data_IF_824850917259
#
_entry.id   IF_824850917259
#
_cell.length_a   1.000
_cell.length_b   1.000
_cell.length_c   1.000
_cell.angle_alpha   90.00
_cell.angle_beta   90.00
_cell.angle_gamma   90.00
#
_symmetry.space_group_name_H-M   'P 1'
#
loop_
_entity.id
_entity.type
_entity.pdbx_description
1 polymer ?
#
# COMPACT_ATOMS: atom_id res chain seq x y z
N UNK A 1 36.08 -3.49 -20.45
CA UNK A 1 35.51 -4.32 -21.06
C UNK A 1 35.27 -3.31 -22.18
N UNK A 2 35.48 -3.76 -23.40
CA UNK A 2 34.88 -3.03 -24.77
C UNK A 2 33.38 -3.24 -24.78
N UNK A 3 32.69 -1.33 -24.94
CA UNK A 3 31.65 -1.70 -24.94
C UNK A 3 30.36 -2.53 -25.47
N UNK A 4 30.73 -2.72 -26.83
CA UNK A 4 30.05 -3.52 -27.77
C UNK A 4 30.09 -4.99 -27.02
N UNK A 5 31.14 -5.23 -26.13
CA UNK A 5 30.60 -6.83 -25.75
C UNK A 5 29.51 -6.60 -24.61
N UNK A 6 29.44 -5.61 -23.59
CA UNK A 6 28.85 -5.23 -22.35
C UNK A 6 27.32 -5.04 -23.31
N UNK A 7 26.92 -4.54 -24.46
CA UNK A 7 25.82 -3.89 -25.13
C UNK A 7 25.52 -5.52 -25.71
N UNK A 8 26.16 -6.12 -26.23
CA UNK A 8 25.50 -7.33 -26.84
C UNK A 8 25.57 -8.63 -26.55
N UNK A 9 26.71 -9.07 -25.56
CA UNK A 9 26.84 -10.25 -25.50
C UNK A 9 25.66 -11.01 -24.66
N UNK A 10 25.25 -10.32 -23.48
CA UNK A 10 24.25 -10.76 -22.91
C UNK A 10 22.88 -11.34 -23.25
N UNK A 11 23.04 -9.88 -24.54
CA UNK A 11 21.62 -10.09 -25.72
C UNK A 11 21.65 -11.61 -26.33
N UNK A 12 22.82 -11.26 -26.81
CA UNK A 12 23.01 -11.89 -27.81
C UNK A 12 22.81 -13.63 -26.97
N UNK A 13 23.15 -13.74 -25.81
CA UNK A 13 23.57 -15.37 -25.13
C UNK A 13 21.57 -15.72 -24.81
N UNK A 14 20.85 -14.79 -24.10
CA UNK A 14 19.46 -14.91 -23.76
C UNK A 14 19.05 -15.56 -25.31
N UNK A 15 19.11 -14.51 -26.16
CA UNK A 15 18.18 -14.34 -27.32
C UNK A 15 18.38 -16.42 -28.41
N UNK A 16 19.79 -16.05 -28.58
CA UNK A 16 20.54 -18.00 -28.53
C UNK A 16 19.68 -18.71 -28.04
N UNK A 17 19.44 -18.79 -26.93
CA UNK A 17 18.43 -19.78 -26.26
C UNK A 17 17.41 -20.25 -26.99
N UNK A 18 16.76 -18.90 -27.11
CA UNK A 18 15.26 -19.28 -27.90
C UNK A 18 15.38 -19.93 -29.39
N UNK A 19 16.41 -19.84 -30.20
CA UNK A 19 16.58 -20.86 -31.21
C UNK A 19 16.52 -22.03 -31.42
N UNK A 20 16.66 -23.00 -32.50
CA UNK A 20 16.82 -24.14 -32.61
C UNK A 20 18.40 -24.78 -32.29
N UNK A 21 19.44 -23.72 -32.35
CA UNK A 21 20.43 -24.10 -31.23
C UNK A 21 20.45 -23.81 -29.50
N UNK A 22 19.43 -23.52 -29.52
CA UNK A 22 19.15 -23.04 -28.08
C UNK A 22 19.17 -24.48 -27.09
N UNK A 23 19.89 -24.44 -25.89
CA UNK A 23 20.29 -25.66 -25.12
C UNK A 23 18.86 -26.17 -24.70
N UNK A 24 17.50 -25.70 -24.85
CA UNK A 24 16.44 -26.48 -24.17
C UNK A 24 15.30 -26.55 -25.12
N UNK A 25 15.72 -26.35 -26.60
CA UNK A 25 14.99 -25.84 -27.60
C UNK A 25 14.26 -27.12 -28.10
N UNK A 26 15.18 -28.44 -28.54
CA UNK A 26 14.82 -29.28 -28.92
C UNK A 26 14.13 -30.27 -27.85
N UNK A 27 14.65 -30.23 -26.51
CA UNK A 27 13.37 -30.89 -25.51
C UNK A 27 12.34 -30.54 -25.07
N UNK A 28 11.99 -28.91 -25.48
CA UNK A 28 10.24 -28.20 -25.30
C UNK A 28 9.61 -28.69 -26.63
N UNK A 29 10.58 -28.39 -27.96
CA UNK A 29 10.09 -28.45 -29.25
C UNK A 29 9.42 -30.50 -29.40
N UNK A 30 9.78 -31.42 -28.89
CA UNK A 30 9.49 -32.37 -28.87
C UNK A 30 8.32 -32.93 -27.46
N UNK A 31 8.45 -32.24 -26.37
CA UNK A 31 7.19 -31.98 -25.49
C UNK A 31 5.87 -31.45 -25.80
N UNK A 32 5.53 -30.63 -26.87
CA UNK A 32 4.69 -30.12 -27.74
C UNK A 32 3.67 -31.09 -28.27
N UNK A 33 2.77 -30.91 -27.95
CA UNK A 33 1.45 -31.98 -28.14
C UNK A 33 1.11 -32.11 -29.80
N UNK A 34 1.35 -30.88 -30.87
CA UNK A 34 0.13 -30.99 -31.87
C UNK A 34 1.45 -30.15 -32.89
N UNK A 35 1.67 -31.05 -34.15
CA UNK A 35 2.36 -30.12 -35.17
C UNK A 35 2.19 -29.19 -35.61
N UNK A 36 1.13 -28.36 -35.74
CA UNK A 36 0.92 -27.03 -35.62
C UNK A 36 1.93 -25.87 -34.75
N UNK A 37 1.21 -25.87 -33.24
CA UNK A 37 2.17 -25.68 -32.23
C UNK A 37 4.26 -25.70 -32.45
N UNK A 38 4.49 -27.02 -33.32
CA UNK A 38 5.67 -27.25 -33.21
C UNK A 38 6.08 -26.34 -35.01
N UNK A 39 5.40 -26.34 -35.76
CA UNK A 39 5.92 -25.22 -36.86
C UNK A 39 5.64 -23.88 -36.64
N UNK A 40 5.12 -23.47 -35.51
CA UNK A 40 4.74 -22.38 -35.03
C UNK A 40 5.66 -22.12 -33.89
N UNK A 41 6.64 -22.92 -33.18
CA UNK A 41 7.83 -22.52 -32.82
C UNK A 41 9.08 -22.49 -33.52
N UNK A 42 8.94 -23.14 -34.70
CA UNK A 42 10.07 -23.36 -35.74
C UNK A 42 10.13 -22.21 -36.06
N UNK A 43 9.03 -21.48 -36.89
CA UNK A 43 8.56 -20.23 -37.46
C UNK A 43 9.34 -19.18 -36.70
N UNK A 44 8.75 -18.72 -35.20
CA UNK A 44 9.53 -18.00 -34.51
C UNK A 44 11.12 -18.19 -33.84
N UNK A 45 11.28 -19.61 -34.36
CA UNK A 45 12.72 -20.08 -33.84
C UNK A 45 13.63 -18.85 -35.26
N UNK A 46 13.26 -19.27 -35.78
CA UNK A 46 14.00 -18.97 -37.78
C UNK A 46 13.95 -17.39 -37.31
N UNK A 47 12.96 -16.97 -37.07
CA UNK A 47 12.70 -15.52 -37.68
C UNK A 47 13.50 -14.97 -36.13
N UNK A 48 13.48 -15.26 -34.92
CA UNK A 48 14.26 -14.95 -33.99
C UNK A 48 15.65 -14.56 -34.25
N UNK A 49 15.79 -16.04 -35.21
CA UNK A 49 17.81 -16.29 -35.47
C UNK A 49 17.83 -15.61 -36.47
N UNK A 50 17.49 -14.93 -37.47
CA UNK A 50 17.83 -13.91 -38.63
C UNK A 50 17.83 -12.66 -37.87
N UNK A 51 17.10 -12.02 -36.92
CA UNK A 51 17.21 -10.86 -36.57
C UNK A 51 18.20 -10.95 -35.36
N UNK A 52 18.91 -12.28 -34.61
CA UNK A 52 20.25 -12.56 -34.30
C UNK A 52 21.54 -12.58 -35.01
N UNK A 53 21.73 -12.30 -36.31
CA UNK A 53 22.42 -12.59 -37.19
C UNK A 53 22.45 -10.98 -37.77
N UNK A 54 21.75 -10.41 -37.60
CA UNK A 54 21.65 -8.72 -37.96
C UNK A 54 22.48 -8.31 -36.54
N UNK A 55 22.20 -8.37 -35.17
CA UNK A 55 22.90 -8.34 -34.13
C UNK A 55 24.45 -8.29 -33.95
N UNK A 56 24.61 -9.68 -34.28
CA UNK A 56 25.58 -10.26 -34.68
C UNK A 56 26.45 -9.29 -35.37
N UNK A 57 26.01 -8.78 -36.92
CA UNK A 57 26.73 -8.01 -37.64
C UNK A 57 26.92 -6.91 -37.10
N UNK A 58 25.75 -6.19 -36.60
CA UNK A 58 25.89 -5.04 -35.67
C UNK A 58 26.98 -4.52 -34.67
N UNK A 59 27.36 -5.90 -33.86
CA UNK A 59 28.32 -5.97 -33.17
C UNK A 59 29.75 -6.06 -33.73
N UNK A 60 30.05 -6.83 -34.61
CA UNK A 60 31.20 -6.67 -35.50
C UNK A 60 31.60 -5.76 -36.18
N UNK A 61 30.41 -4.93 -37.15
CA UNK A 61 30.97 -3.70 -37.24
C UNK A 61 30.70 -2.33 -36.52
N UNK A 62 30.96 -2.68 -35.07
CA UNK A 62 30.91 -1.89 -33.57
C UNK A 62 29.82 -0.42 -34.26
N UNK A 63 28.81 -0.93 -34.39
CA UNK A 63 27.55 0.21 -34.75
C UNK A 63 26.18 -0.12 -33.96
N UNK A 64 25.69 0.47 -33.80
CA UNK A 64 24.29 -0.04 -32.37
C UNK A 64 23.67 -0.60 -33.68
N UNK A 65 22.71 -1.32 -33.02
CA UNK A 65 22.20 -1.40 -33.77
C UNK A 65 20.24 -0.96 -33.97
N UNK A 66 20.10 -0.82 -35.13
CA UNK A 66 19.33 0.70 -35.80
C UNK A 66 17.54 0.15 -35.26
N UNK A 67 17.09 -1.11 -35.17
CA UNK A 67 15.77 -1.66 -35.63
C UNK A 67 15.34 -2.84 -34.52
N UNK A 68 15.15 -2.33 -33.13
CA UNK A 68 14.69 -3.85 -32.24
C UNK A 68 12.93 -4.13 -32.36
N UNK A 69 12.12 -3.16 -33.06
CA UNK A 69 10.81 -3.33 -32.67
C UNK A 69 10.03 -4.67 -33.35
N UNK A 70 10.99 -5.06 -34.58
CA UNK A 70 10.66 -6.63 -34.75
C UNK A 70 10.89 -7.72 -33.89
N UNK A 71 12.21 -7.40 -33.41
CA UNK A 71 12.60 -8.32 -31.83
C UNK A 71 11.73 -8.40 -30.96
N UNK A 72 11.54 -7.39 -30.35
CA UNK A 72 10.44 -7.19 -29.21
C UNK A 72 8.88 -7.89 -29.81
N UNK A 73 8.52 -7.78 -30.78
CA UNK A 73 7.58 -8.74 -31.66
C UNK A 73 7.39 -9.82 -31.56
N UNK A 74 8.67 -10.17 -31.84
CA UNK A 74 9.01 -12.08 -31.66
C UNK A 74 8.73 -12.42 -30.70
N UNK A 75 9.63 -11.71 -29.40
CA UNK A 75 9.67 -11.98 -28.11
C UNK A 75 8.48 -12.04 -27.26
N UNK A 76 7.26 -10.82 -27.62
CA UNK A 76 6.38 -11.26 -27.45
C UNK A 76 5.77 -12.14 -27.29
N UNK A 77 5.67 -12.31 -29.10
CA UNK A 77 5.03 -13.35 -29.58
C UNK A 77 5.22 -15.08 -29.01
N UNK A 78 6.42 -15.15 -29.09
CA UNK A 78 7.15 -16.30 -28.12
C UNK A 78 6.60 -16.65 -26.47
N UNK A 79 6.43 -15.41 -26.00
CA UNK A 79 6.51 -15.16 -24.89
C UNK A 79 5.05 -16.07 -24.26
N UNK A 80 3.87 -15.26 -25.17
CA UNK A 80 2.80 -15.88 -25.04
C UNK A 80 2.26 -17.11 -25.54
N UNK A 81 2.85 -17.55 -26.40
CA UNK A 81 2.35 -18.20 -27.32
C UNK A 81 3.00 -19.52 -26.93
N UNK A 82 4.24 -19.63 -25.70
CA UNK A 82 4.83 -20.30 -25.48
C UNK A 82 5.61 -20.47 -23.50
N UNK A 83 4.24 -19.98 -23.12
CA UNK A 83 4.43 -19.14 -21.67
C UNK A 83 5.72 -20.49 -20.82
N UNK A 84 5.24 -21.76 -21.30
CA UNK A 84 5.86 -23.02 -20.41
C UNK A 84 7.63 -23.05 -21.05
N UNK A 85 7.82 -22.55 -21.76
CA UNK A 85 9.25 -22.70 -22.35
C UNK A 85 10.04 -22.55 -21.26
N UNK A 86 11.02 -23.62 -20.94
CA UNK A 86 11.99 -23.50 -19.69
C UNK A 86 13.20 -22.22 -19.46
N UNK A 87 13.41 -21.47 -20.22
CA UNK A 87 13.74 -20.38 -20.21
C UNK A 87 12.56 -18.63 -19.69
N UNK A 88 12.88 -18.74 -18.84
CA UNK A 88 12.19 -17.56 -18.23
C UNK A 88 12.65 -16.04 -18.32
N UNK A 89 13.47 -15.91 -19.31
CA UNK A 89 14.72 -14.52 -19.39
C UNK A 89 14.16 -13.84 -20.37
N UNK A 90 12.96 -13.93 -20.94
CA UNK A 90 12.60 -13.46 -22.33
C UNK A 90 12.32 -11.95 -21.60
N UNK A 91 12.18 -11.82 -20.51
CA UNK A 91 11.77 -9.89 -19.61
C UNK A 91 13.37 -9.43 -19.89
N UNK A 92 14.27 -10.27 -19.34
CA UNK A 92 15.65 -9.90 -19.62
C UNK A 92 16.34 -9.37 -20.74
N UNK A 93 15.72 -9.87 -21.97
CA UNK A 93 16.22 -9.65 -23.53
C UNK A 93 15.61 -8.54 -23.99
N UNK A 94 14.25 -7.78 -23.17
CA UNK A 94 13.28 -7.37 -23.31
C UNK A 94 13.99 -5.62 -22.62
N UNK A 95 14.29 -5.67 -21.89
CA UNK A 95 14.82 -4.80 -20.94
C UNK A 95 16.27 -4.52 -21.44
N UNK A 96 17.29 -5.29 -22.30
CA UNK A 96 18.33 -4.79 -22.27
C UNK A 96 17.94 -3.90 -23.40
N UNK A 97 17.00 -5.04 -24.49
CA UNK A 97 16.30 -3.88 -25.80
C UNK A 97 16.59 -2.50 -24.98
N UNK A 98 15.12 -2.58 -24.40
CA UNK A 98 14.85 -1.19 -23.95
C UNK A 98 16.25 -0.34 -23.76
N UNK A 99 17.03 -0.43 -22.90
CA UNK A 99 18.25 -0.22 -22.35
C UNK A 99 19.33 0.58 -23.77
N UNK A 100 19.33 -0.63 -24.74
CA UNK A 100 19.94 0.09 -26.22
C UNK A 100 18.92 0.95 -26.39
N UNK A 101 18.17 0.76 -27.13
CA UNK A 101 17.58 1.70 -27.54
C UNK A 101 17.65 3.45 -27.30
N UNK A 102 17.39 3.40 -25.61
CA UNK A 102 17.42 4.23 -24.82
C UNK A 102 18.80 4.84 -25.09
N UNK A 103 20.11 4.09 -24.80
CA UNK A 103 21.41 4.60 -25.31
C UNK A 103 21.65 5.58 -26.32
N UNK A 104 20.88 4.63 -27.30
CA UNK A 104 21.50 5.06 -28.74
C UNK A 104 20.02 6.77 -29.20
N UNK A 105 19.13 6.77 -28.46
CA UNK A 105 18.37 7.37 -29.02
C UNK A 105 18.41 8.94 -27.67
N UNK A 106 19.03 8.89 -26.53
CA UNK A 106 19.11 9.78 -25.26
C UNK A 106 20.50 10.35 -25.44
N UNK A 107 21.16 9.50 -26.58
CA UNK A 107 22.42 10.34 -26.54
C UNK A 107 22.64 10.99 -27.82
N UNK A 108 22.88 12.85 -27.74
CA UNK A 108 23.31 13.26 -28.82
C UNK A 108 24.44 13.31 -29.48
N UNK A 109 25.29 12.07 -28.47
CA UNK A 109 26.78 11.85 -29.36
C UNK A 109 26.69 10.34 -29.92
N UNK A 110 27.33 10.53 -31.48
CA UNK A 110 27.76 8.93 -31.61
C UNK A 110 28.59 8.01 -30.72
N UNK A 111 27.61 6.89 -30.17
CA UNK A 111 28.05 6.18 -29.06
C UNK A 111 29.18 5.19 -29.66
N UNK A 112 30.58 5.69 -28.95
CA UNK A 112 31.83 4.95 -29.41
C UNK A 112 31.47 3.29 -28.17
N UNK A 113 31.35 2.17 -29.54
CA UNK A 113 31.17 1.07 -28.91
C UNK A 113 32.78 0.44 -29.39
N UNK A 114 33.16 1.00 -29.11
CA UNK A 114 35.47 0.59 -28.85
C UNK A 114 35.89 0.75 -27.60
N UNK A 115 34.86 1.95 -27.00
CA UNK A 115 35.29 2.46 -25.35
C UNK A 115 35.81 0.94 -24.27
N UNK A 116 36.68 1.31 -23.69
CA UNK A 116 36.86 -0.08 -22.71
C UNK A 116 35.90 0.97 -21.35
N UNK A 117 34.94 0.41 -20.60
CA UNK A 117 34.39 0.70 -19.35
C UNK A 117 34.72 -0.14 -18.06
N UNK A 118 34.84 0.30 -17.46
CA UNK A 118 34.53 -0.89 -16.14
C UNK A 118 33.51 -0.41 -15.39
N UNK A 119 33.19 -1.77 -15.84
CA UNK A 119 32.00 -2.45 -15.09
C UNK A 119 31.79 -3.41 -13.78
N UNK A 120 32.62 -2.99 -12.74
CA UNK A 120 32.89 -3.76 -11.80
C UNK A 120 32.80 -2.58 -10.46
N UNK A 121 31.91 -1.15 -10.93
CA UNK A 121 32.12 -0.39 -9.77
C UNK A 121 30.51 -1.12 -9.11
N UNK A 122 29.38 -1.25 -9.95
CA UNK A 122 27.89 -1.61 -9.72
C UNK A 122 27.50 -3.19 -9.27
N UNK A 123 26.82 -3.60 -7.90
CA UNK A 123 26.13 -4.93 -8.11
C UNK A 123 24.37 -4.76 -8.57
N UNK A 124 23.77 -5.73 -9.22
CA UNK A 124 22.84 -5.93 -9.50
C UNK A 124 22.00 -7.00 -8.13
N UNK A 125 21.48 -6.51 -7.15
CA UNK A 125 20.81 -6.88 -6.27
C UNK A 125 19.32 -6.99 -6.03
N UNK A 126 18.85 -8.46 -5.71
CA UNK A 126 17.66 -8.50 -5.39
C UNK A 126 16.88 -7.97 -4.29
N UNK A 127 16.08 -7.06 -4.09
CA UNK A 127 15.23 -6.22 -3.23
C UNK A 127 14.81 -7.37 -2.21
N UNK A 128 15.02 -6.99 -1.13
CA UNK A 128 14.59 -7.93 0.15
C UNK A 128 13.42 -8.06 0.43
N UNK A 129 12.58 -7.21 0.20
CA UNK A 129 11.22 -6.87 0.13
C UNK A 129 10.69 -5.62 -0.87
N UNK A 130 9.78 -6.24 -1.64
CA UNK A 130 9.42 -5.08 -3.25
C UNK A 130 9.13 -4.10 -2.46
N UNK A 131 9.10 -2.73 -3.21
CA UNK A 131 7.89 -1.57 -2.96
C UNK A 131 6.75 -1.40 -3.88
N UNK A 132 5.81 -0.57 -4.05
CA UNK A 132 4.95 -0.55 -4.80
C UNK A 132 5.69 0.36 -6.57
N UNK A 133 6.90 0.99 -6.06
CA UNK A 133 7.73 1.41 -7.32
C UNK A 133 8.11 0.44 -8.00
N UNK A 134 7.41 0.21 -9.74
CA UNK A 134 8.00 -1.00 -10.21
C UNK A 134 9.91 -0.35 -10.89
N UNK A 135 9.78 1.01 -11.64
CA UNK A 135 11.29 1.06 -11.61
C UNK A 135 11.37 2.56 -10.95
N UNK A 136 12.46 2.61 -10.55
CA UNK A 136 13.37 4.05 -9.91
C UNK A 136 14.47 4.12 -10.41
N UNK A 137 14.90 5.56 -10.56
CA UNK A 137 16.55 6.01 -10.82
C UNK A 137 16.63 6.85 -10.27
N UNK A 138 17.78 7.26 -9.40
CA UNK A 138 18.58 8.60 -8.97
C UNK A 138 19.84 8.47 -9.40
N UNK A 139 20.28 9.67 -9.89
CA UNK A 139 21.72 9.86 -10.46
C UNK A 139 22.41 11.03 -9.74
N UNK A 140 23.53 10.43 -8.94
CA UNK A 140 24.20 11.65 -8.67
C UNK A 140 25.17 11.95 -9.30
N UNK A 141 25.04 13.20 -9.78
CA UNK A 141 25.84 13.94 -10.07
C UNK A 141 27.30 14.45 -9.81
N UNK A 142 27.94 14.24 -8.71
CA UNK A 142 28.54 14.36 -7.89
C UNK A 142 29.71 13.12 -8.13
N UNK A 143 29.20 11.73 -7.18
CA UNK A 143 29.62 11.06 -6.94
C UNK A 143 28.84 9.72 -7.36
N UNK A 144 28.94 9.20 -8.70
CA UNK A 144 28.09 7.73 -8.98
C UNK A 144 27.95 6.86 -7.85
N UNK A 145 28.46 6.65 -7.54
CA UNK A 145 28.41 5.49 -6.08
C UNK A 145 27.14 5.65 -5.12
N UNK A 146 26.85 7.14 -5.87
CA UNK A 146 25.49 7.45 -4.05
C UNK A 146 24.30 7.16 -5.50
N UNK A 147 24.28 6.68 -6.98
CA UNK A 147 23.24 6.58 -7.69
C UNK A 147 22.93 5.47 -7.53
N UNK A 148 21.00 4.77 -7.76
CA UNK A 148 21.07 3.68 -8.32
C UNK A 148 19.76 3.49 -9.19
N UNK A 149 19.56 2.18 -9.47
CA UNK A 149 18.72 2.02 -10.73
C UNK A 149 17.74 0.99 -9.99
N UNK A 150 16.32 1.04 -9.30
CA UNK A 150 15.58 -0.09 -9.34
C UNK A 150 14.76 -0.21 -10.55
N UNK A 151 14.48 -1.91 -10.89
CA UNK A 151 13.85 -2.05 -12.11
C UNK A 151 13.20 -3.13 -11.61
N UNK A 152 11.49 -3.59 -11.94
CA UNK A 152 11.36 -5.06 -11.75
C UNK A 152 11.02 -5.32 -13.22
N UNK A 153 11.67 -6.58 -13.76
CA UNK A 153 11.37 -7.77 -14.07
C UNK A 153 10.16 -8.14 -14.76
N UNK A 154 9.21 -8.13 -13.36
CA UNK A 154 7.74 -9.23 -13.76
C UNK A 154 6.51 -8.03 -14.74
N UNK A 155 7.21 -6.90 -15.04
CA UNK A 155 6.32 -6.05 -16.12
C UNK A 155 7.37 -4.81 -16.54
N UNK A 156 7.76 -5.50 -17.40
CA UNK A 156 8.64 -4.65 -18.97
C UNK A 156 7.58 -3.27 -19.31
N UNK A 157 6.72 -3.82 -19.84
CA UNK A 157 5.83 -2.67 -20.47
C UNK A 157 5.86 -0.89 -20.44
N UNK A 158 6.05 -0.80 -19.14
CA UNK A 158 5.97 0.27 -18.23
C UNK A 158 7.85 1.03 -18.46
N UNK A 159 8.61 -0.26 -18.34
CA UNK A 159 10.09 0.44 -18.61
C UNK A 159 10.47 1.48 -19.78
N UNK A 160 9.84 1.57 -20.77
CA UNK A 160 10.75 2.56 -21.47
C UNK A 160 10.03 3.47 -21.60
N UNK A 161 9.03 3.69 -20.96
CA UNK A 161 7.97 4.93 -20.95
C UNK A 161 8.69 5.61 -19.63
N UNK A 162 9.01 5.29 -18.81
CA UNK A 162 9.60 5.38 -17.53
C UNK A 162 11.09 5.89 -17.73
N UNK A 163 12.04 5.25 -18.53
CA UNK A 163 13.26 6.09 -18.38
C UNK A 163 13.34 7.34 -19.77
N UNK A 164 12.27 6.84 -20.63
CA UNK A 164 12.10 8.60 -21.40
C UNK A 164 12.14 9.54 -20.66
N UNK A 165 10.95 9.27 -19.50
CA UNK A 165 10.37 10.36 -18.70
C UNK A 165 11.53 11.02 -17.83
N UNK A 166 12.60 9.89 -17.19
CA UNK A 166 13.26 10.23 -15.92
C UNK A 166 15.25 9.35 -17.03
N UNK A 167 15.74 10.46 -17.39
CA UNK A 167 16.47 10.25 -18.31
C UNK A 167 17.67 9.49 -17.34
N UNK A 168 18.68 8.77 -17.47
CA UNK A 168 19.82 7.98 -17.09
C UNK A 168 21.02 8.13 -17.71
N UNK A 169 22.08 8.46 -17.24
CA UNK A 169 23.31 8.65 -17.79
C UNK A 169 23.75 7.12 -18.10
N UNK A 170 24.61 7.62 -19.64
CA UNK A 170 25.30 6.89 -19.85
C UNK A 170 25.98 5.42 -18.91
N UNK A 171 26.25 6.18 -18.47
CA UNK A 171 27.21 5.04 -16.95
C UNK A 171 26.63 4.13 -16.44
N UNK A 172 25.10 4.46 -16.03
CA UNK A 172 24.05 3.76 -15.14
C UNK A 172 23.39 3.10 -15.94
N UNK A 173 23.32 3.45 -17.30
CA UNK A 173 22.58 2.59 -18.23
C UNK A 173 23.61 1.29 -18.88
N UNK A 174 24.74 1.28 -19.14
CA UNK A 174 25.79 0.43 -19.44
C UNK A 174 26.31 -0.84 -18.67
N UNK A 175 25.98 -0.26 -16.95
CA UNK A 175 26.22 -0.68 -15.53
C UNK A 175 25.20 -1.72 -15.83
N UNK A 176 23.67 -1.23 -15.80
CA UNK A 176 22.51 -1.70 -15.93
C UNK A 176 22.65 -3.26 -16.81
N UNK A 177 23.05 -2.82 -18.26
CA UNK A 177 22.93 -3.69 -19.40
C UNK A 177 24.09 -4.76 -18.73
N UNK A 178 25.08 -4.43 -18.16
CA UNK A 178 26.21 -5.38 -18.56
C UNK A 178 25.58 -6.32 -17.16
N UNK A 179 24.61 -5.91 -16.33
CA UNK A 179 24.70 -6.98 -15.53
C UNK A 179 23.33 -7.93 -15.16
N UNK A 180 22.14 -7.30 -16.50
CA UNK A 180 21.28 -7.93 -16.89
C UNK A 180 21.61 -9.09 -17.74
N UNK A 181 21.14 -10.39 -17.58
CA UNK A 181 21.32 -10.92 -18.53
C UNK A 181 22.90 -11.86 -18.53
N UNK A 182 23.75 -12.13 -17.26
CA UNK A 182 24.32 -12.82 -17.00
C UNK A 182 23.97 -14.17 -17.04
N UNK A 183 25.17 -14.73 -17.50
CA UNK A 183 24.84 -16.47 -17.93
C UNK A 183 25.07 -17.04 -16.47
N UNK A 184 25.48 -17.17 -16.19
CA UNK A 184 25.69 -18.07 -14.75
C UNK A 184 24.80 -17.72 -13.59
N UNK A 185 23.95 -16.39 -14.22
CA UNK A 185 22.64 -16.04 -13.20
C UNK A 185 21.75 -15.30 -13.92
N UNK A 186 20.38 -16.47 -13.51
CA UNK A 186 19.19 -16.54 -13.98
C UNK A 186 18.72 -15.31 -12.79
N UNK A 187 17.84 -14.69 -13.51
CA UNK A 187 17.18 -13.66 -12.72
C UNK A 187 15.26 -13.70 -12.29
N UNK A 188 14.98 -13.76 -11.40
CA UNK A 188 13.10 -13.80 -10.87
C UNK A 188 12.87 -13.02 -11.33
N UNK A 189 11.84 -12.82 -11.57
CA UNK A 189 10.31 -11.83 -11.93
C UNK A 189 10.14 -11.43 -10.87
N UNK A 190 10.94 -10.34 -10.53
CA UNK A 190 10.81 -9.41 -9.33
C UNK A 190 11.69 -8.02 -9.37
N UNK A 191 11.64 -7.37 -8.62
CA UNK A 191 12.48 -6.45 -8.52
C UNK A 191 14.29 -6.05 -8.11
N UNK A 192 14.98 -5.48 -9.11
CA UNK A 192 16.30 -5.67 -8.80
C UNK A 192 16.97 -4.37 -8.58
N UNK A 193 18.04 -4.25 -8.30
CA UNK A 193 18.39 -2.69 -7.94
C UNK A 193 19.45 -2.71 -8.46
N UNK A 194 20.61 -1.57 -9.27
CA UNK A 194 21.56 -1.40 -9.25
C UNK A 194 22.48 -0.48 -8.27
N UNK A 195 23.09 -1.12 -7.76
CA UNK A 195 23.51 -0.23 -6.64
C UNK A 195 25.21 -0.28 -6.77
N UNK A 196 26.04 0.58 -5.75
CA UNK A 196 27.58 0.22 -5.86
C UNK A 196 27.71 -1.11 -4.91
N UNK A 197 28.78 -1.54 -5.52
CA UNK A 197 29.06 -3.59 -5.13
C UNK A 197 29.75 -3.16 -3.94
N UNK A 198 30.08 -2.08 -3.00
CA UNK A 198 30.71 -1.92 -1.66
C UNK A 198 29.23 -2.02 -0.68
N UNK A 199 28.20 -1.97 -0.93
CA UNK A 199 26.64 -2.35 0.08
C UNK A 199 26.10 -3.41 -0.30
N UNK A 200 26.69 -4.50 -1.72
CA UNK A 200 25.82 -5.62 -2.04
C UNK A 200 25.59 -6.27 -0.71
N UNK A 201 26.09 -6.49 -0.02
CA UNK A 201 25.67 -7.81 1.36
C UNK A 201 25.11 -7.28 2.29
N UNK A 202 24.24 -6.31 1.89
CA UNK A 202 23.74 -5.53 3.28
C UNK A 202 21.96 -5.21 2.55
N UNK A 203 21.37 -6.63 2.28
CA UNK A 203 19.56 -6.46 1.39
C UNK A 203 18.75 -4.90 2.11
N UNK A 204 18.83 -5.12 4.05
CA UNK A 204 18.08 -4.09 4.35
C UNK A 204 18.78 -2.74 4.15
N UNK A 205 20.00 -2.76 4.17
CA UNK A 205 20.25 -1.57 3.99
C UNK A 205 20.33 -0.72 2.22
N UNK A 206 20.00 -1.63 1.16
CA UNK A 206 19.87 -1.30 0.06
C UNK A 206 19.13 -1.38 0.27
N UNK A 207 17.43 -1.45 0.77
CA UNK A 207 15.87 -1.49 0.65
C UNK A 207 16.03 -0.50 1.47
N UNK A 208 16.37 -0.01 2.70
CA UNK A 208 16.13 1.19 3.15
C UNK A 208 16.78 2.97 2.36
N UNK A 209 17.80 2.39 1.48
CA UNK A 209 18.87 3.38 0.68
C UNK A 209 17.77 3.35 -0.88
N UNK A 210 17.32 2.89 -0.97
CA UNK A 210 15.90 2.96 -2.00
C UNK A 210 14.76 3.33 -1.42
N UNK A 211 14.29 2.74 -0.63
CA UNK A 211 12.73 3.35 -0.14
C UNK A 211 12.99 4.40 0.08
N UNK A 212 14.25 5.28 0.74
CA UNK A 212 14.67 6.87 1.17
C UNK A 212 14.59 7.81 0.04
N UNK A 213 14.94 7.52 -1.20
CA UNK A 213 15.14 7.98 -2.69
C UNK A 213 13.93 7.89 -3.15
N UNK A 214 13.01 7.07 -3.32
CA UNK A 214 11.89 6.97 -3.42
C UNK A 214 10.61 7.83 -2.78
N UNK A 215 10.82 8.10 -1.51
CA UNK A 215 9.74 9.14 -0.64
C UNK A 215 10.51 10.17 -0.34
N UNK A 216 11.58 10.38 -0.67
CA UNK A 216 12.49 12.30 -0.71
C UNK A 216 11.76 12.22 -1.89
N UNK A 217 11.34 11.75 -3.26
CA UNK A 217 10.90 12.31 -4.39
C UNK A 217 9.40 12.51 -4.35
N UNK A 218 8.65 12.32 -3.25
CA UNK A 218 7.27 12.18 -3.20
C UNK A 218 6.81 10.79 -3.59
N UNK A 219 7.24 9.87 -3.68
CA UNK A 219 6.55 9.11 -4.12
C UNK A 219 6.12 7.36 -3.30
N UNK A 220 5.60 7.04 -3.69
CA UNK A 220 4.64 5.95 -2.43
C UNK A 220 5.48 4.60 -2.73
N UNK A 221 5.98 4.30 -1.67
CA UNK A 221 6.34 2.61 -1.33
C UNK A 221 5.75 1.86 -1.10
N UNK A 222 4.86 1.98 -0.56
CA UNK A 222 3.23 0.82 -0.15
C UNK A 222 2.26 0.94 -0.72
N UNK A 223 1.10 -0.06 -0.04
CA UNK A 223 -0.18 0.35 -1.37
C UNK A 223 -0.93 0.92 -0.14
N UNK A 224 -1.65 2.21 -0.49
CA UNK A 224 -2.82 2.56 0.36
C UNK A 224 -3.81 1.73 -0.10
N UNK A 225 -4.56 1.37 1.43
CA UNK A 225 -6.05 0.81 0.91
C UNK A 225 -6.59 1.81 0.88
N UNK A 226 -8.04 1.84 0.25
CA UNK A 226 -9.00 2.15 -0.37
C UNK A 226 -10.07 1.64 0.52
N UNK A 227 -10.69 2.42 1.33
CA UNK A 227 -12.54 2.00 1.82
C UNK A 227 -13.26 3.24 0.85
N UNK A 228 -14.41 2.46 0.10
CA UNK A 228 -15.38 2.36 -0.03
C UNK A 228 -16.63 2.27 0.33
N UNK A 229 -16.97 1.51 0.96
CA UNK A 229 -17.75 1.48 1.67
C UNK A 229 -18.49 2.48 2.17
N UNK A 230 -20.00 2.72 1.73
CA UNK A 230 -20.72 4.14 2.09
C UNK A 230 -21.17 3.53 3.71
N UNK A 231 -21.54 4.43 4.63
CA UNK A 231 -22.41 4.28 6.03
C UNK A 231 -23.58 3.34 5.60
N UNK A 232 -23.66 2.70 6.10
CA UNK A 232 -25.19 1.87 6.30
C UNK A 232 -25.69 2.08 7.27
N UNK A 233 -26.67 2.95 7.37
CA UNK A 233 -27.35 3.44 8.43
C UNK A 233 -28.87 2.54 8.68
N UNK A 234 -29.20 2.31 9.92
CA UNK A 234 -30.45 1.87 9.83
C UNK A 234 -31.77 2.37 9.53
N UNK A 235 -31.95 1.62 8.36
CA UNK A 235 -33.17 1.89 7.60
C UNK A 235 -34.58 2.55 8.36
N UNK A 236 -34.22 2.28 9.77
CA UNK A 236 -35.27 2.67 10.68
C UNK A 236 -35.20 4.42 11.22
N UNK A 237 -33.91 5.02 10.97
CA UNK A 237 -33.00 6.20 11.38
C UNK A 237 -33.69 6.98 10.20
N UNK A 238 -34.32 8.17 10.34
CA UNK A 238 -34.83 9.10 9.27
C UNK A 238 -34.22 10.62 10.08
N UNK A 239 -34.12 11.37 8.52
CA UNK A 239 -33.68 12.47 8.77
C UNK A 239 -35.06 13.31 9.17
N UNK A 240 -35.69 14.01 9.95
CA UNK A 240 -36.94 15.07 9.90
C UNK A 240 -36.92 16.29 9.69
N UNK A 241 -37.48 16.59 8.79
CA UNK A 241 -37.09 18.53 8.64
C UNK A 241 -37.49 19.06 9.72
N UNK A 242 -37.99 18.92 10.75
CA UNK A 242 -38.40 19.75 11.85
C UNK A 242 -37.43 19.24 12.76
N UNK A 243 -36.78 18.54 12.81
CA UNK A 243 -35.43 18.35 14.02
C UNK A 243 -34.71 19.27 13.69
N UNK A 244 -33.60 20.09 14.42
CA UNK A 244 -32.99 20.74 14.48
C UNK A 244 -32.07 20.63 14.92
N UNK A 245 -31.22 20.32 13.56
CA UNK A 245 -29.72 19.56 13.45
C UNK A 245 -28.58 20.63 13.50
N UNK A 246 -29.34 22.13 13.25
CA UNK A 246 -27.84 22.82 13.13
C UNK A 246 -26.79 22.82 14.40
N UNK A 247 -27.22 22.42 15.79
CA UNK A 247 -26.23 22.13 16.44
C UNK A 247 -25.64 21.10 16.68
N UNK A 248 -25.55 20.25 14.78
CA UNK A 248 -24.08 19.61 14.62
C UNK A 248 -23.93 19.82 13.54
N UNK A 249 -23.57 21.31 12.60
CA UNK A 249 -23.04 21.90 12.01
C UNK A 249 -21.38 21.42 11.74
N UNK A 250 -20.75 21.36 12.84
CA UNK A 250 -19.52 20.82 12.60
C UNK A 250 -19.04 19.50 12.29
N UNK A 251 -20.10 18.63 13.20
CA UNK A 251 -19.99 17.36 12.85
C UNK A 251 -20.39 16.87 11.68
N UNK A 252 -21.43 17.48 10.82
CA UNK A 252 -21.76 17.46 9.59
C UNK A 252 -20.40 17.44 8.79
N UNK A 253 -20.11 18.89 9.36
CA UNK A 253 -18.65 19.21 8.18
C UNK A 253 -17.56 18.38 8.36
N UNK A 254 -17.35 17.72 9.19
CA UNK A 254 -16.48 16.48 9.85
C UNK A 254 -16.97 15.43 8.83
N UNK A 255 -17.74 14.53 8.84
CA UNK A 255 -18.34 13.80 8.41
C UNK A 255 -18.30 13.99 6.90
N UNK A 256 -18.53 15.14 5.97
CA UNK A 256 -17.78 15.36 4.91
C UNK A 256 -16.89 15.22 4.43
N UNK A 257 -15.78 15.59 5.46
CA UNK A 257 -14.42 15.49 5.17
C UNK A 257 -14.25 13.88 5.65
N UNK A 258 -14.67 13.25 6.26
CA UNK A 258 -14.94 11.61 6.31
C UNK A 258 -15.24 11.06 4.87
N UNK A 259 -16.36 11.12 4.21
CA UNK A 259 -16.83 11.05 3.27
C UNK A 259 -15.90 11.73 1.78
N UNK A 260 -14.86 12.56 2.04
CA UNK A 260 -13.69 12.85 0.82
C UNK A 260 -12.65 11.77 0.75
N UNK A 261 -12.62 11.26 2.14
CA UNK A 261 -11.60 10.47 2.31
C UNK A 261 -12.00 8.89 1.53
N UNK A 262 -10.17 8.72 0.80
CA UNK A 262 -10.39 7.10 0.33
C UNK A 262 -10.01 6.08 1.07
N UNK A 263 -8.86 6.61 2.11
CA UNK A 263 -7.72 5.63 2.74
C UNK A 263 -8.45 5.76 3.88
N UNK A 264 -8.34 4.07 4.30
CA UNK A 264 -9.04 3.54 5.53
C UNK A 264 -8.52 4.19 7.25
N UNK A 265 -7.02 4.32 6.98
CA UNK A 265 -6.52 4.57 8.13
C UNK A 265 -6.85 6.57 7.83
N UNK A 266 -6.80 7.10 7.30
CA UNK A 266 -7.40 8.17 7.29
C UNK A 266 -9.19 8.62 7.73
N UNK A 267 -9.74 7.37 7.41
CA UNK A 267 -11.13 7.94 7.25
C UNK A 267 -11.66 7.10 8.73
N UNK A 268 -10.72 6.29 9.54
CA UNK A 268 -10.90 6.29 10.81
C UNK A 268 -10.79 6.96 11.77
N UNK A 269 -9.19 7.78 11.38
CA UNK A 269 -9.14 9.15 11.84
C UNK A 269 -9.68 10.50 12.06
N UNK A 270 -10.84 10.59 10.61
CA UNK A 270 -11.65 11.36 10.40
C UNK A 270 -12.82 11.07 11.59
N UNK A 271 -13.41 9.69 11.52
CA UNK A 271 -14.62 9.35 11.96
C UNK A 271 -14.06 9.63 14.08
N UNK A 272 -12.87 9.14 14.28
CA UNK A 272 -12.56 9.77 15.29
C UNK A 272 -12.76 10.84 16.12
N UNK A 273 -12.42 11.78 15.38
CA UNK A 273 -12.58 13.23 15.41
C UNK A 273 -14.00 13.15 15.87
N UNK A 274 -15.01 12.86 15.46
CA UNK A 274 -16.21 13.07 15.87
C UNK A 274 -16.94 12.36 17.20
N UNK A 275 -15.91 10.98 17.33
CA UNK A 275 -15.97 10.68 19.07
C UNK A 275 -15.51 11.37 19.59
N UNK A 276 -14.35 12.24 19.24
CA UNK A 276 -13.58 13.44 20.23
C UNK A 276 -14.52 14.60 20.45
N UNK A 277 -15.46 14.88 19.74
CA UNK A 277 -16.44 16.32 19.45
C UNK A 277 -17.45 15.53 20.73
N UNK A 278 -17.77 14.24 20.55
CA UNK A 278 -18.88 13.59 21.40
C UNK A 278 -18.39 13.46 22.48
N UNK A 279 -17.01 13.09 22.71
CA UNK A 279 -16.32 12.91 24.20
C UNK A 279 -16.62 13.94 25.25
N UNK A 280 -16.39 15.23 24.45
CA UNK A 280 -17.04 17.03 24.58
C UNK A 280 -18.40 17.34 24.77
N UNK A 281 -18.99 16.86 23.81
CA UNK A 281 -20.61 17.25 23.90
C UNK A 281 -21.25 16.45 25.06
N UNK A 282 -20.82 15.19 25.50
CA UNK A 282 -21.57 14.24 26.56
C UNK A 282 -21.72 14.98 27.42
N UNK A 283 -20.69 15.47 28.46
CA UNK A 283 -20.59 15.66 29.77
C UNK A 283 -21.10 17.38 29.77
N UNK A 284 -21.24 18.15 28.61
CA UNK A 284 -21.78 19.35 28.47
C UNK A 284 -23.30 19.48 28.20
N UNK A 285 -23.63 18.66 27.18
CA UNK A 285 -25.71 18.01 27.22
C UNK A 285 -25.97 17.87 28.69
N UNK A 286 -25.24 16.79 29.50
CA UNK A 286 -25.56 16.61 31.10
C UNK A 286 -25.88 17.82 31.86
N UNK A 287 -24.70 18.68 31.42
CA UNK A 287 -24.77 20.16 32.43
C UNK A 287 -25.77 21.16 31.66
N UNK A 288 -26.46 20.89 30.86
CA UNK A 288 -27.17 21.82 30.15
C UNK A 288 -28.39 21.64 30.29
N UNK A 289 -29.21 20.18 30.51
CA UNK A 289 -29.94 19.52 30.68
C UNK A 289 -30.13 19.73 32.40
N UNK A 290 -29.19 19.41 33.56
CA UNK A 290 -29.25 19.83 34.77
C UNK A 290 -29.65 21.30 35.27
N UNK A 291 -29.41 21.93 34.15
CA UNK A 291 -29.75 23.33 34.42
C UNK A 291 -30.80 23.83 34.20
N UNK A 292 -31.09 23.16 33.37
CA UNK A 292 -32.47 22.81 32.04
C UNK A 292 -33.10 24.96 31.97
N UNK A 293 -31.55 25.29 30.81
CA UNK A 293 -31.22 26.62 30.13
C UNK A 293 -31.10 27.98 31.81
N UNK A 294 -31.17 27.21 32.90
CA UNK A 294 -30.62 28.54 33.78
C UNK A 294 -28.97 28.43 33.37
N UNK A 295 -28.53 29.52 34.36
CA UNK A 295 -27.43 29.82 34.38
C UNK A 295 -26.57 28.80 35.83
N UNK A 296 -25.47 28.32 34.93
CA UNK A 296 -24.60 27.66 35.44
C UNK A 296 -22.97 28.16 35.94
N UNK A 297 -22.33 28.01 37.27
CA UNK A 297 -21.82 28.71 37.93
C UNK A 297 -20.33 27.81 37.03
N UNK A 298 -19.27 28.98 36.93
CA UNK A 298 -17.75 28.80 36.59
C UNK A 298 -17.21 27.52 36.71
N UNK A 299 -17.60 27.16 38.50
CA UNK A 299 -17.23 25.69 38.96
C UNK A 299 -17.93 23.97 38.50
N UNK A 300 -19.06 24.86 37.95
CA UNK A 300 -19.59 23.20 37.04
C UNK A 300 -19.19 23.74 35.85
N UNK A 301 -18.85 24.65 35.59
CA UNK A 301 -17.76 24.25 33.88
C UNK A 301 -16.62 23.64 34.08
N UNK A 302 -15.82 24.10 35.27
CA UNK A 302 -14.98 23.48 35.42
C UNK A 302 -14.79 22.11 35.45
N UNK A 303 -15.49 21.43 36.57
CA UNK A 303 -15.57 20.67 36.95
C UNK A 303 -16.10 19.16 35.70
N UNK A 304 -17.07 19.85 34.90
CA UNK A 304 -17.26 19.59 33.11
C UNK A 304 -15.76 19.14 32.68
N UNK A 305 -14.97 20.32 32.75
CA UNK A 305 -13.99 20.18 32.20
C UNK A 305 -13.05 19.30 32.37
N UNK A 306 -13.14 19.21 33.79
CA UNK A 306 -11.97 18.16 34.46
C UNK A 306 -12.85 16.65 34.26
N UNK A 307 -13.78 16.48 34.16
CA UNK A 307 -14.51 15.21 33.48
C UNK A 307 -13.86 14.83 31.83
N UNK A 308 -13.50 15.65 31.67
CA UNK A 308 -12.82 15.45 29.89
C UNK A 308 -10.94 15.42 29.91
N UNK A 309 -10.77 16.45 30.96
CA UNK A 309 -9.35 16.35 31.17
C UNK A 309 -9.09 15.51 31.57
N UNK A 310 -9.30 14.56 32.35
CA UNK A 310 -9.20 13.10 32.85
C UNK A 310 -8.69 11.96 32.56
N UNK A 311 -8.05 12.58 31.29
CA UNK A 311 -7.91 10.93 30.15
C UNK A 311 -8.73 11.10 29.11
N UNK A 312 -8.56 10.75 27.76
CA UNK A 312 -9.02 10.47 26.63
C UNK A 312 -9.83 9.02 26.61
N UNK A 313 -9.32 7.75 27.12
CA UNK A 313 -9.69 6.78 27.33
C UNK A 313 -10.84 6.68 28.49
N UNK A 314 -10.72 7.40 29.16
CA UNK A 314 -11.83 7.41 30.33
C UNK A 314 -12.79 8.49 29.60
N UNK A 315 -12.94 9.02 29.06
CA UNK A 315 -13.55 10.10 28.71
C UNK A 315 -14.72 9.17 27.34
N UNK A 316 -14.12 8.68 26.58
CA UNK A 316 -14.43 7.50 25.68
C UNK A 316 -14.93 6.63 26.24
N UNK A 317 -14.77 5.79 27.26
CA UNK A 317 -15.60 4.78 27.98
C UNK A 317 -16.77 5.69 28.86
N UNK A 318 -16.71 6.46 29.23
CA UNK A 318 -17.83 6.92 29.79
C UNK A 318 -19.11 7.12 28.41
N UNK A 319 -18.71 7.59 27.61
CA UNK A 319 -19.27 7.88 26.22
C UNK A 319 -20.10 6.37 25.78
N UNK A 320 -19.60 5.53 25.52
CA UNK A 320 -19.70 4.33 25.14
C UNK A 320 -20.50 3.54 25.95
N UNK A 321 -20.27 3.76 27.00
CA UNK A 321 -21.07 3.44 28.50
C UNK A 321 -22.39 3.62 28.41
N UNK A 322 -22.49 4.65 28.39
CA UNK A 322 -24.10 5.54 27.80
C UNK A 322 -24.86 5.16 26.39
N UNK A 323 -23.96 5.25 25.61
CA UNK A 323 -24.63 4.38 24.24
C UNK A 323 -25.21 3.25 23.88
N UNK A 324 -24.53 2.14 24.59
CA UNK A 324 -24.70 0.65 24.77
C UNK A 324 -25.65 0.75 25.62
N UNK A 325 -26.40 1.36 26.34
CA UNK A 325 -27.71 1.64 26.81
C UNK A 325 -29.28 1.80 25.94
N UNK A 326 -28.71 2.31 24.91
CA UNK A 326 -29.83 2.71 24.15
C UNK A 326 -29.84 1.88 23.07
N UNK A 327 -31.34 2.12 22.74
CA UNK A 327 -31.75 1.02 21.75
C UNK A 327 -31.10 1.54 20.13
N UNK A 328 -30.70 0.41 19.27
CA UNK A 328 -30.42 0.86 18.10
C UNK A 328 -31.56 -0.04 17.20
N UNK A 329 -32.26 -0.74 17.74
CA UNK A 329 -33.51 -1.12 16.62
C UNK A 329 -34.57 -1.02 18.07
N UNK A 330 -35.99 -1.18 17.55
CA UNK A 330 -36.82 -1.60 18.77
C UNK A 330 -36.36 -2.75 19.02
N UNK A 331 -36.34 -2.73 20.23
CA UNK A 331 -35.99 -3.83 21.54
C UNK A 331 -34.85 -4.60 21.51
N UNK A 332 -33.95 -3.97 20.22
CA UNK A 332 -32.16 -4.71 20.13
C UNK A 332 -31.25 -3.34 20.78
N UNK A 333 -30.55 -3.70 21.68
CA UNK A 333 -29.59 -2.64 22.24
C UNK A 333 -28.32 -2.16 21.59
N UNK A 334 -27.58 -1.21 21.62
CA UNK A 334 -26.41 -1.05 20.64
C UNK A 334 -25.46 -1.93 21.44
N UNK A 335 -25.36 -2.58 22.99
CA UNK A 335 -24.63 -3.71 23.58
C UNK A 335 -24.61 -4.70 22.48
N UNK A 336 -26.24 -5.49 22.25
CA UNK A 336 -26.25 -6.78 21.83
C UNK A 336 -26.07 -6.63 20.46
N UNK A 337 -26.37 -5.54 19.62
CA UNK A 337 -25.18 -4.96 17.95
C UNK A 337 -23.89 -5.40 18.39
N UNK A 338 -23.30 -5.03 18.59
CA UNK A 338 -21.94 -4.52 18.94
C UNK A 338 -21.42 -6.00 19.53
N UNK A 339 -22.15 -6.36 20.37
CA UNK A 339 -21.80 -8.05 20.42
C UNK A 339 -21.86 -8.91 19.57
N UNK A 340 -22.78 -8.75 18.68
CA UNK A 340 -23.37 -9.86 17.96
C UNK A 340 -22.23 -9.66 16.51
N UNK A 341 -22.17 -8.12 16.22
CA UNK A 341 -20.78 -8.41 15.07
C UNK A 341 -19.63 -8.24 15.92
N UNK A 342 -19.56 -8.23 17.00
CA UNK A 342 -17.86 -8.93 17.51
C UNK A 342 -17.85 -10.22 17.29
N UNK A 343 -19.07 -10.96 17.89
CA UNK A 343 -19.06 -12.61 17.45
C UNK A 343 -19.48 -13.29 16.49
N UNK A 344 -19.80 -12.24 15.10
CA UNK A 344 -19.67 -12.43 13.72
C UNK A 344 -18.32 -12.26 13.47
N UNK A 345 -17.35 -11.65 13.58
CA UNK A 345 -16.13 -11.90 13.21
C UNK A 345 -15.19 -12.71 12.80
N UNK A 346 -15.48 -13.75 13.80
CA UNK A 346 -15.31 -15.04 13.75
C UNK A 346 -16.28 -16.41 13.53
N UNK A 347 -16.76 -16.60 12.29
CA UNK A 347 -15.52 -17.39 11.59
C UNK A 347 -16.18 -16.60 10.25
N UNK A 348 -17.16 -15.61 10.57
CA UNK A 348 -17.54 -14.96 8.90
C UNK A 348 -16.11 -13.82 8.34
N UNK A 349 -15.15 -13.80 8.99
CA UNK A 349 -14.24 -12.42 8.40
C UNK A 349 -12.73 -12.89 8.83
N UNK A 350 -12.66 -13.84 10.00
CA UNK A 350 -11.67 -13.88 10.26
C UNK A 350 -11.69 -15.39 10.91
N UNK A 351 -10.78 -16.18 9.97
CA UNK A 351 -10.93 -17.75 10.29
C UNK A 351 -10.27 -18.03 12.05
N UNK A 352 -9.14 -17.59 12.49
CA UNK A 352 -8.37 -17.96 13.46
C UNK A 352 -8.51 -16.39 14.82
N UNK A 353 -8.69 -17.15 15.95
CA UNK A 353 -9.34 -16.20 17.05
C UNK A 353 -8.00 -15.92 17.36
N UNK A 354 -6.99 -16.32 17.20
CA UNK A 354 -5.28 -16.62 18.28
C UNK A 354 -5.18 -15.41 17.14
N UNK A 355 -5.48 -14.95 15.55
CA UNK A 355 -5.09 -13.76 15.00
C UNK A 355 -5.60 -12.53 15.76
N UNK A 356 -6.97 -12.76 16.52
CA UNK A 356 -7.40 -11.47 16.84
C UNK A 356 -6.81 -11.48 18.52
N UNK A 357 -7.01 -12.50 19.01
CA UNK A 357 -5.75 -12.44 20.43
C UNK A 357 -4.50 -11.59 20.43
N UNK A 358 -3.75 -12.26 19.33
CA UNK A 358 -2.63 -11.79 19.21
C UNK A 358 -2.81 -9.76 18.87
N UNK A 359 -3.56 -9.54 17.78
CA UNK A 359 -3.82 -8.19 17.75
C UNK A 359 -3.93 -7.25 18.86
N UNK A 360 -5.00 -7.79 19.62
CA UNK A 360 -5.53 -7.64 20.71
C UNK A 360 -4.04 -7.01 21.39
N UNK A 361 -3.30 -7.89 21.81
CA UNK A 361 -1.84 -7.70 23.03
C UNK A 361 -1.17 -7.08 21.85
N UNK A 362 -1.07 -7.00 20.69
CA UNK A 362 -0.36 -6.00 20.16
C UNK A 362 -0.37 -4.49 20.34
N UNK A 363 -1.65 -4.33 20.55
CA UNK A 363 -2.66 -3.25 20.86
C UNK A 363 -2.60 -3.04 22.13
N UNK A 364 -2.33 -3.90 23.06
CA UNK A 364 -2.21 -3.37 24.42
C UNK A 364 -3.54 -3.99 25.34
N UNK A 365 -4.56 -4.02 24.33
CA UNK A 365 -6.16 -4.73 24.99
C UNK A 365 -5.70 -5.79 25.51
N UNK A 366 -5.93 -5.79 26.98
CA UNK A 366 -6.17 -6.91 28.21
C UNK A 366 -7.18 -8.12 28.07
N UNK A 367 -7.43 -8.02 26.70
CA UNK A 367 -8.77 -9.22 26.16
C UNK A 367 -8.36 -10.46 25.58
N UNK A 368 -9.57 -11.31 25.53
CA UNK A 368 -8.81 -12.27 24.55
C UNK A 368 -10.87 -12.05 23.48
N UNK A 369 -10.46 -12.78 22.62
CA UNK A 369 -11.72 -13.11 21.67
C UNK A 369 -12.97 -13.78 22.38
N UNK A 370 -12.75 -14.83 23.14
CA UNK A 370 -13.70 -15.05 23.85
C UNK A 370 -14.18 -14.68 25.32
N UNK A 371 -13.39 -13.71 25.69
CA UNK A 371 -13.20 -13.52 27.02
C UNK A 371 -14.30 -12.16 26.95
N UNK A 372 -14.74 -11.65 25.84
CA UNK A 372 -15.47 -10.00 25.84
C UNK A 372 -17.06 -10.76 25.66
N UNK A 373 -17.33 -9.70 26.99
CA UNK A 373 -18.45 -9.90 27.34
C UNK A 373 -19.69 -9.20 27.26
N UNK A 374 -21.21 -9.47 26.59
CA UNK A 374 -21.89 -8.48 26.35
C UNK A 374 -21.84 -6.97 27.25
N UNK A 375 -22.02 -8.00 28.45
CA UNK A 375 -22.04 -6.52 29.71
C UNK A 375 -21.22 -5.66 29.67
N UNK A 376 -19.79 -6.31 28.96
CA UNK A 376 -18.44 -5.33 29.03
C UNK A 376 -18.21 -4.91 27.78
N UNK A 377 -18.88 -4.61 27.00
CA UNK A 377 -18.67 -4.85 25.44
C UNK A 377 -18.40 -3.13 25.08
N UNK A 378 -19.28 -2.29 25.65
CA UNK A 378 -19.16 -0.73 25.70
C UNK A 378 -17.72 -0.52 26.17
N UNK A 379 -17.21 -0.47 27.19
CA UNK A 379 -16.10 -0.54 27.65
C UNK A 379 -14.60 -1.26 26.84
N UNK A 380 -15.02 -2.39 26.40
CA UNK A 380 -13.95 -3.09 25.04
C UNK A 380 -13.87 -2.08 24.35
N UNK A 381 -15.63 -2.29 23.60
CA UNK A 381 -14.87 -1.23 22.22
C UNK A 381 -14.49 -0.45 22.36
N UNK A 382 -14.63 1.00 23.41
CA UNK A 382 -13.90 1.82 24.18
C UNK A 382 -12.28 1.94 23.59
N UNK A 383 -12.37 1.08 24.48
CA UNK A 383 -10.38 0.69 24.88
C UNK A 383 -10.29 0.13 23.52
N UNK A 384 -10.91 -0.48 23.13
CA UNK A 384 -9.99 -0.79 21.15
C UNK A 384 -9.58 0.44 20.01
N UNK A 385 -10.74 0.87 20.33
CA UNK A 385 -11.04 2.43 19.41
C UNK A 385 -9.89 3.20 19.94
N UNK A 386 -9.54 3.35 21.36
CA UNK A 386 -8.40 4.06 21.93
C UNK A 386 -7.51 3.49 21.19
N UNK A 387 -7.11 2.33 21.34
CA UNK A 387 -5.52 1.53 20.89
C UNK A 387 -5.61 1.96 19.53
N UNK A 388 -6.14 1.57 18.59
CA UNK A 388 -6.06 1.69 17.27
C UNK A 388 -5.66 3.16 16.72
N UNK A 389 -6.02 4.14 17.72
CA UNK A 389 -5.75 5.45 17.17
C UNK A 389 -4.59 5.41 17.82
N UNK A 390 -4.05 5.26 18.65
CA UNK A 390 -2.83 5.15 19.34
C UNK A 390 -1.66 4.90 18.46
N UNK A 391 -2.04 3.18 18.04
CA UNK A 391 -1.07 2.42 17.64
C UNK A 391 -0.78 3.66 15.61
N UNK A 392 -1.59 4.56 15.25
CA UNK A 392 -1.86 5.29 14.61
C UNK A 392 -1.30 6.22 14.01
N UNK A 393 -0.83 7.29 15.81
CA UNK A 393 -0.43 8.21 15.93
C UNK A 393 0.67 8.91 16.39
N UNK A 394 0.77 7.56 17.55
CA UNK A 394 2.06 7.32 18.52
C UNK A 394 3.13 7.11 17.49
N UNK A 395 4.48 7.38 17.84
CA UNK A 395 5.14 6.59 16.94
C UNK A 395 6.41 6.60 18.21
N UNK A 396 6.40 5.61 19.39
CA UNK A 396 7.13 5.32 19.85
C UNK A 396 8.00 3.82 19.30
N UNK A 397 9.09 3.50 19.41
CA UNK A 397 9.66 2.15 18.82
C UNK A 397 9.52 1.08 19.18
N UNK A 398 9.12 0.99 20.27
CA UNK A 398 8.78 -0.50 21.03
C UNK A 398 6.98 -0.65 21.60
N UNK A 399 6.34 0.46 20.07
CA UNK A 399 4.53 0.37 20.16
C UNK A 399 4.05 -0.57 18.71
N UNK A 400 3.69 -1.17 18.75
CA UNK A 400 3.04 -1.40 17.47
C UNK A 400 2.37 -0.35 16.64
N UNK A 401 2.65 0.19 15.65
CA UNK A 401 2.46 0.66 14.44
C UNK A 401 1.42 0.21 13.30
N UNK A 402 0.35 1.44 13.46
CA UNK A 402 -0.96 0.84 12.09
C UNK A 402 -0.20 1.59 11.18
N UNK A 403 0.32 0.82 10.07
CA UNK A 403 0.48 1.82 9.12
C UNK A 403 -0.10 0.39 7.81
N UNK A 404 0.31 1.34 6.67
CA UNK A 404 -0.59 -0.09 5.58
C UNK A 404 0.16 -1.23 5.44
N UNK A 405 1.25 -1.15 5.59
CA UNK A 405 2.62 -2.67 5.57
C UNK A 405 2.06 -3.22 6.81
N UNK A 406 1.74 -3.34 8.09
CA UNK A 406 1.34 -3.76 8.99
C UNK A 406 -0.05 -4.10 9.01
N UNK A 407 -0.97 -3.61 8.47
CA UNK A 407 -2.27 -2.92 7.88
C UNK A 407 -2.44 -4.65 7.39
N UNK A 408 -2.10 -4.85 6.07
CA UNK A 408 -2.22 -5.44 5.05
C UNK A 408 -1.50 -7.22 5.11
N UNK A 409 -0.25 -6.74 5.88
CA UNK A 409 0.73 -8.19 5.85
C UNK A 409 2.09 -7.91 7.13
N UNK A 410 1.26 -7.97 8.10
CA UNK A 410 1.87 -8.46 9.73
C UNK A 410 2.44 -9.45 9.58
N UNK A 411 3.48 -10.31 9.81
CA UNK A 411 3.80 -11.55 10.00
C UNK A 411 3.18 -12.64 11.20
N UNK A 412 2.94 -11.97 12.00
CA UNK A 412 1.47 -12.89 12.75
C UNK A 412 0.16 -12.55 12.93
N UNK A 413 -0.26 -11.46 12.52
CA UNK A 413 -1.80 -11.62 12.34
C UNK A 413 -2.36 -11.33 10.99
N UNK A 414 -1.02 -11.26 9.90
CA UNK A 414 -1.66 -10.56 8.50
C UNK A 414 -2.56 -9.91 8.38
N UNK A 415 -3.90 -10.14 7.57
CA UNK A 415 -4.46 -8.86 7.26
C UNK A 415 -5.49 -8.47 8.40
N UNK A 416 -5.26 -8.99 9.80
CA UNK A 416 -6.60 -9.25 10.85
C UNK A 416 -6.90 -7.74 11.27
N UNK A 417 -5.82 -6.95 11.01
CA UNK A 417 -6.21 -5.38 11.60
C UNK A 417 -6.88 -4.57 10.41
N UNK A 418 -6.74 -4.87 9.27
CA UNK A 418 -7.77 -4.37 8.21
C UNK A 418 -8.89 -5.32 8.48
N UNK A 419 -9.24 -6.55 8.52
CA UNK A 419 -10.52 -7.24 8.66
C UNK A 419 -11.19 -6.55 9.77
N UNK A 420 -10.50 -6.51 11.22
CA UNK A 420 -11.23 -5.63 12.18
C UNK A 420 -11.50 -4.20 12.34
N UNK A 421 -10.89 -3.77 11.28
CA UNK A 421 -10.90 -2.06 11.23
C UNK A 421 -12.08 -1.94 10.31
N UNK A 422 -12.30 -2.56 8.81
CA UNK A 422 -13.23 -2.48 8.28
C UNK A 422 -14.55 -3.12 8.32
N UNK A 423 -14.31 -4.34 9.28
CA UNK A 423 -15.43 -4.94 9.36
C UNK A 423 -16.11 -5.02 10.68
N UNK A 424 -15.66 -4.48 11.46
CA UNK A 424 -16.16 -4.58 12.60
C UNK A 424 -16.08 -2.61 13.31
N UNK A 425 -14.75 -2.07 13.36
CA UNK A 425 -14.55 -0.64 14.06
C UNK A 425 -15.63 0.35 13.07
N UNK A 426 -15.48 0.56 11.91
CA UNK A 426 -15.64 1.57 11.04
C UNK A 426 -17.48 1.43 10.97
N UNK A 427 -17.75 0.13 10.33
CA UNK A 427 -19.33 0.29 10.49
C UNK A 427 -20.20 0.68 11.27
N UNK A 428 -19.45 0.15 12.54
CA UNK A 428 -20.52 0.61 14.22
C UNK A 428 -20.07 1.36 14.16
N UNK A 429 -18.71 2.66 14.00
CA UNK A 429 -18.67 3.79 14.54
C UNK A 429 -19.49 4.48 13.74
N UNK A 430 -19.23 4.41 12.25
CA UNK A 430 -20.36 5.19 11.18
C UNK A 430 -22.14 4.95 11.78
N UNK A 431 -22.72 3.72 12.27
CA UNK A 431 -24.35 3.48 12.92
C UNK A 431 -24.16 4.66 14.16
N UNK A 432 -22.69 4.49 15.25
CA UNK A 432 -22.93 4.89 16.55
C UNK A 432 -23.12 6.33 15.99
N UNK A 433 -22.79 6.74 14.99
CA UNK A 433 -22.35 8.62 14.74
C UNK A 433 -23.48 9.10 14.34
N UNK A 434 -24.39 8.28 13.38
CA UNK A 434 -25.30 8.50 12.61
C UNK A 434 -26.70 8.60 13.83
N UNK A 435 -26.62 7.53 14.24
CA UNK A 435 -27.50 7.53 15.54
C UNK A 435 -27.76 8.82 16.43
N UNK A 436 -26.59 9.19 16.83
CA UNK A 436 -26.17 10.46 17.60
C UNK A 436 -26.38 11.49 17.02
N UNK A 437 -26.47 12.10 16.17
CA UNK A 437 -26.83 13.15 14.96
C UNK A 437 -28.21 13.22 14.63
N UNK A 438 -28.83 11.79 14.36
CA UNK A 438 -30.04 11.96 13.58
C UNK A 438 -31.07 11.76 14.62
N UNK A 439 -31.00 10.66 15.69
CA UNK A 439 -31.82 10.38 16.76
C UNK A 439 -31.81 11.48 18.22
N UNK A 440 -32.52 11.92 18.29
CA UNK A 440 -32.56 12.94 19.58
C UNK A 440 -32.27 11.99 20.66
N UNK A 441 -31.60 11.94 21.80
CA UNK A 441 -30.90 11.63 22.47
C UNK A 441 -30.23 12.40 23.88
N UNK A 442 -30.46 11.86 25.03
CA UNK A 442 -29.71 12.39 26.15
C UNK A 442 -28.62 12.72 26.44
N UNK A 443 -27.68 11.44 25.25
CA UNK A 443 -26.05 11.80 25.27
C UNK A 443 -25.63 12.72 24.13
N UNK A 444 -25.79 13.42 23.45
CA UNK A 444 -25.42 14.80 22.92
C UNK A 444 -25.90 16.32 21.90
N UNK A 445 -27.57 15.50 22.38
CA UNK A 445 -28.27 16.96 21.97
C UNK A 445 -28.49 17.66 23.13
N UNK A 446 -28.33 18.81 22.83
CA UNK A 446 -28.85 19.98 23.76
C UNK A 446 -30.65 20.25 23.72
N UNK A 447 -30.81 20.18 24.98
CA UNK A 447 -32.33 20.59 25.15
C UNK A 447 -33.07 22.32 24.48
N UNK A 448 -32.05 22.82 24.99
CA UNK A 448 -32.12 24.23 24.75
C UNK A 448 -31.02 24.63 24.25
N UNK A 449 -31.32 25.75 23.00
CA UNK A 449 -30.97 26.85 21.71
C UNK A 449 -29.79 27.41 22.18
N UNK A 450 -29.60 27.76 23.85
CA UNK A 450 -28.25 28.59 24.02
C UNK A 450 -28.46 28.16 25.68
N UNK A 451 -27.06 28.53 26.04
CA UNK A 451 -26.34 28.22 26.85
C UNK A 451 -26.29 29.50 27.92
N UNK A 452 -26.92 29.91 28.96
CA UNK A 452 -27.06 30.86 29.56
C UNK A 452 -25.56 30.79 30.42
N UNK A 453 -24.10 31.80 29.86
CA UNK A 453 -23.07 32.04 30.97
C UNK A 453 -22.97 33.03 32.45
N UNK A 454 -24.46 33.94 31.66
CA UNK A 454 -24.61 35.16 32.92
C UNK A 454 -26.31 35.27 32.48
N UNK A 455 -26.87 35.93 33.59
CA UNK A 455 -28.41 36.89 33.25
C UNK A 455 -28.24 37.84 32.39
N UNK A 456 -28.93 38.12 31.80
CA UNK A 456 -29.15 39.11 30.88
C UNK A 456 -29.51 40.36 31.54
N UNK A 457 -29.06 40.89 31.49
CA UNK A 457 -29.61 42.34 32.45
C UNK A 457 -31.05 43.08 31.69
#
# INVERSE_FOLDING_TARGET
>A
MELKNIIYNNLIHLVFELTSNGSQFEEFYNSLETEDKRNELLGLSDEIDNELKAIKKSKLEAKVHSDFDNLIGLLNTFKNNFNEFPSKRISESIVIIYLINYLNEALDEEVNLEEEIDISAFSFVKLSKEINQRNFAFHDLVDLKNSLVLVDLGNTDLMNEYFTQNPLSKELIIQLISKIGEIDKELELSQFVLVDKDVENSANQIWSFVTLHVVKNGKLIHNPYSYQQIPTISNSRKIKQEIKYQQFDDSILILSEYNHQTDILDKYLRIYHLLENFMYKYPLSNLERKYDGRVFSIRDFQKMNDLVSNGELKSLKNLFNEIVKNDYEAGIKFSDFIFQKWNGLHPNHIDDKVKIDTLLSELRVKMTYDSVEENSIGGFFANLIYALRNALVHNRETEFHLTHETLLSHSQVQDTALQLLEKFILPIVEEIVFYLIIEQNEIVWFKNSTIQLYKEH
#
